data_IF_003879280270
#
_entry.id   IF_003879280270
#
_cell.length_a   1.000
_cell.length_b   1.000
_cell.length_c   1.000
_cell.angle_alpha   90.00
_cell.angle_beta   90.00
_cell.angle_gamma   90.00
#
_symmetry.space_group_name_H-M   'P 1'
#
loop_
_entity.id
_entity.type
_entity.pdbx_description
1 polymer ?
#
# COMPACT_ATOMS: atom_id res chain seq x y z
N UNK A 1 -1.13 18.10 13.21
CA UNK A 1 -1.47 16.56 12.89
C UNK A 1 -2.29 15.71 13.66
N UNK A 2 -3.69 16.29 13.65
CA UNK A 2 -4.50 15.77 14.76
C UNK A 2 -5.86 15.64 13.77
N UNK A 3 -6.17 15.53 12.69
CA UNK A 3 -7.21 15.55 11.80
C UNK A 3 -6.45 13.88 10.93
N UNK A 4 -7.51 12.81 10.41
CA UNK A 4 -7.68 12.27 9.54
C UNK A 4 -7.94 12.32 8.57
N UNK A 5 -7.39 11.54 7.40
CA UNK A 5 -7.53 11.49 6.03
C UNK A 5 -9.24 11.32 5.38
N UNK A 6 -9.81 11.28 6.59
CA UNK A 6 -11.23 11.20 6.75
C UNK A 6 -11.93 12.74 7.15
N UNK A 7 -11.35 13.42 7.89
CA UNK A 7 -11.74 14.72 8.50
C UNK A 7 -11.39 15.81 7.63
N UNK A 8 -10.94 15.32 6.93
CA UNK A 8 -10.17 16.77 5.70
C UNK A 8 -11.04 16.17 4.25
N UNK A 9 -11.69 14.96 4.35
CA UNK A 9 -12.27 14.49 2.82
C UNK A 9 -11.09 14.22 2.18
N UNK A 10 -9.82 14.09 2.15
CA UNK A 10 -8.70 13.52 1.42
C UNK A 10 -9.20 12.02 0.67
N UNK A 11 -8.57 12.32 -0.31
CA UNK A 11 -8.16 10.95 -1.48
C UNK A 11 -7.71 9.97 -0.71
N UNK A 12 -7.77 8.52 -1.33
CA UNK A 12 -6.51 7.46 -0.92
C UNK A 12 -6.24 6.85 -2.15
N UNK A 13 -5.41 6.34 -2.56
CA UNK A 13 -4.77 5.65 -3.64
C UNK A 13 -3.59 4.43 -3.13
N UNK A 14 -4.75 3.31 -3.36
CA UNK A 14 -4.13 1.97 -2.67
C UNK A 14 -3.09 1.22 -3.96
N UNK A 15 -1.87 1.03 -3.73
CA UNK A 15 -0.83 0.81 -4.60
C UNK A 15 -0.30 -0.82 -4.03
N UNK A 16 -0.29 -1.95 -4.15
CA UNK A 16 -0.10 -3.03 -4.22
C UNK A 16 1.71 -3.31 -4.32
N UNK A 17 2.35 -3.23 -3.14
CA UNK A 17 3.89 -3.32 -3.09
C UNK A 17 4.55 -4.46 -2.07
N UNK A 18 4.71 -5.11 -2.32
CA UNK A 18 4.98 -6.74 -2.32
C UNK A 18 6.84 -6.29 -1.66
N UNK A 19 7.18 -5.69 -1.84
CA UNK A 19 8.65 -5.03 -1.11
C UNK A 19 8.99 -4.38 0.19
N UNK A 20 7.65 -4.39 -0.02
CA UNK A 20 7.47 -3.91 1.68
C UNK A 20 7.52 -5.06 2.75
N UNK A 21 7.38 -6.25 2.11
CA UNK A 21 7.48 -7.54 2.89
C UNK A 21 9.12 -8.38 2.94
N UNK A 22 9.90 -7.57 2.85
CA UNK A 22 11.36 -7.84 1.92
C UNK A 22 12.18 -7.99 3.57
N UNK A 23 12.90 -9.09 3.96
CA UNK A 23 13.88 -9.19 4.47
C UNK A 23 15.62 -8.45 3.74
N UNK A 24 15.54 -7.71 4.31
CA UNK A 24 17.11 -6.97 4.13
C UNK A 24 18.11 -6.87 4.76
N UNK A 25 18.15 -7.78 6.10
CA UNK A 25 19.08 -7.50 7.18
C UNK A 25 20.68 -8.70 6.81
N UNK A 26 20.76 -8.79 5.59
CA UNK A 26 22.56 -9.35 5.25
C UNK A 26 22.05 -10.13 3.65
N UNK A 27 23.78 -9.35 3.09
CA UNK A 27 23.70 -9.54 1.79
C UNK A 27 23.42 -7.95 0.98
N UNK A 28 23.30 -8.06 -0.26
CA UNK A 28 22.73 -6.97 -1.24
C UNK A 28 21.78 -7.17 -2.00
N UNK A 29 21.14 -8.32 -1.56
CA UNK A 29 20.14 -8.86 -2.81
C UNK A 29 18.95 -9.15 -1.45
N UNK A 30 17.79 -7.92 -1.37
CA UNK A 30 16.19 -8.84 -0.48
C UNK A 30 16.16 -9.76 -0.82
N UNK A 31 15.82 -10.54 0.23
CA UNK A 31 14.97 -11.80 0.25
C UNK A 31 13.30 -11.50 0.27
N UNK A 32 12.51 -12.07 0.12
CA UNK A 32 10.95 -12.26 -0.41
C UNK A 32 10.22 -13.30 0.41
N UNK A 33 11.29 -14.64 1.18
CA UNK A 33 10.46 -14.99 2.27
C UNK A 33 9.28 -15.03 2.99
N UNK A 34 9.09 -13.45 3.66
CA UNK A 34 8.18 -13.32 4.12
C UNK A 34 6.71 -12.96 3.76
N UNK A 35 7.38 -12.38 2.41
CA UNK A 35 6.09 -11.78 1.49
C UNK A 35 5.05 -12.86 0.92
N UNK A 36 3.49 -13.06 0.79
CA UNK A 36 2.75 -13.95 0.46
C UNK A 36 2.82 -14.64 -1.12
N UNK A 37 2.81 -15.80 -1.24
CA UNK A 37 2.21 -15.73 -2.52
C UNK A 37 1.20 -15.04 -3.37
N UNK A 38 1.56 -15.10 -5.05
CA UNK A 38 1.20 -14.09 -5.64
C UNK A 38 -0.68 -13.86 -5.45
N UNK A 39 -1.07 -15.40 -5.69
CA UNK A 39 -2.78 -15.50 -5.28
C UNK A 39 -3.08 -15.23 -4.01
N UNK A 40 -2.65 -15.60 -3.18
CA UNK A 40 -2.85 -14.73 -2.06
C UNK A 40 -2.76 -13.51 -1.55
N UNK A 41 -1.92 -12.73 -2.04
CA UNK A 41 -1.39 -11.80 -1.79
C UNK A 41 -2.39 -10.59 -2.81
N UNK A 42 -2.82 -10.87 -3.69
CA UNK A 42 -3.97 -10.29 -4.73
C UNK A 42 -5.15 -10.53 -3.70
N UNK A 43 -5.55 -11.73 -3.32
CA UNK A 43 -7.03 -11.90 -2.76
C UNK A 43 -7.01 -10.88 -1.45
N UNK A 44 -6.03 -10.73 -0.43
CA UNK A 44 -5.97 -9.75 0.32
C UNK A 44 -5.64 -8.57 0.32
N UNK A 45 -5.50 -7.93 -1.20
CA UNK A 45 -5.50 -6.57 -1.95
C UNK A 45 -6.67 -6.36 -2.37
N UNK A 46 -7.37 -7.21 -2.71
CA UNK A 46 -8.48 -7.37 -3.46
C UNK A 46 -9.09 -6.74 -2.19
N UNK A 47 -9.03 -8.00 -1.32
CA UNK A 47 -10.24 -7.15 0.22
C UNK A 47 -10.29 -6.52 0.44
N UNK A 48 -8.64 -6.02 1.28
CA UNK A 48 -8.42 -4.58 1.33
C UNK A 48 -8.98 -3.15 0.49
N UNK A 49 -9.15 -3.39 -0.89
CA UNK A 49 -9.61 -2.52 -1.38
C UNK A 49 -11.18 -2.31 -1.16
N UNK A 50 -11.71 -3.63 -1.18
CA UNK A 50 -13.02 -3.15 -0.98
C UNK A 50 -13.69 -2.83 0.32
N UNK A 51 -12.90 -3.49 1.15
CA UNK A 51 -12.98 -2.77 2.61
C UNK A 51 -12.75 -1.23 2.79
N UNK A 52 -11.78 -0.58 2.12
CA UNK A 52 -11.47 0.76 2.30
C UNK A 52 -12.81 1.63 1.47
N UNK A 53 -12.97 0.93 0.35
CA UNK A 53 -13.96 1.70 -0.50
C UNK A 53 -15.69 1.69 0.13
N UNK A 54 -15.85 0.54 1.43
CA UNK A 54 -16.99 0.92 2.28
C UNK A 54 -17.23 1.85 2.91
N UNK A 55 -15.66 2.36 3.27
CA UNK A 55 -15.79 3.24 4.34
C UNK A 55 -15.28 4.19 3.99
N UNK A 56 -14.52 4.81 3.20
CA UNK A 56 -14.21 6.10 2.60
C UNK A 56 -14.17 6.73 1.82
N UNK A 57 -14.04 7.73 0.81
CA UNK A 57 -14.47 8.11 -0.52
C UNK A 57 -13.63 9.39 -1.21
N UNK A 58 -13.10 9.58 -1.65
CA UNK A 58 -12.78 8.97 -2.64
C UNK A 58 -11.37 8.19 -2.57
N UNK A 59 -11.25 6.66 -3.39
CA UNK A 59 -10.54 5.70 -3.48
C UNK A 59 -9.97 5.17 -4.44
N UNK A 60 -9.16 5.24 -5.14
CA UNK A 60 -8.16 5.14 -6.19
C UNK A 60 -7.44 4.29 -5.79
N UNK A 61 -7.25 2.97 -7.09
CA UNK A 61 -5.87 2.30 -7.10
C UNK A 61 -5.40 1.65 -8.20
N UNK A 62 -3.67 1.05 -8.06
CA UNK A 62 -3.20 0.75 -8.82
C UNK A 62 -3.54 -0.94 -9.97
N UNK A 63 -2.76 -1.13 -10.27
CA UNK A 63 -3.31 -2.95 -10.91
C UNK A 63 -2.40 -3.83 -10.13
N UNK A 64 -3.19 -4.64 -9.76
CA UNK A 64 -1.81 -5.82 -8.70
C UNK A 64 -1.03 -6.63 -10.22
N UNK A 65 0.20 -6.29 -9.70
CA UNK A 65 1.32 -7.13 -10.07
C UNK A 65 1.12 -6.65 -11.55
N UNK A 66 1.24 -5.02 -12.34
CA UNK A 66 1.35 -4.79 -12.98
C UNK A 66 2.71 -3.71 -12.95
N UNK A 67 3.43 -3.54 -13.96
CA UNK A 67 4.54 -2.37 -14.18
C UNK A 67 3.56 -1.13 -13.99
N UNK A 68 3.92 -0.06 -13.24
CA UNK A 68 3.73 0.73 -12.32
C UNK A 68 4.73 1.96 -12.17
N UNK A 69 4.11 3.32 -12.76
CA UNK A 69 4.92 4.32 -12.89
C UNK A 69 4.12 5.29 -11.40
N UNK A 70 4.57 5.32 -10.27
CA UNK A 70 3.27 6.06 -9.17
C UNK A 70 4.00 7.47 -9.20
N UNK A 71 3.13 8.40 -9.46
CA UNK A 71 3.14 10.06 -9.60
C UNK A 71 2.98 10.51 -8.18
N UNK A 72 3.53 10.94 -6.98
CA UNK A 72 3.43 11.87 -5.99
C UNK A 72 3.92 13.03 -5.83
N UNK A 73 3.15 13.94 -4.63
CA UNK A 73 3.75 15.08 -3.90
C UNK A 73 3.66 14.44 -2.50
N UNK A 74 4.60 14.37 -1.80
CA UNK A 74 5.02 14.23 -0.41
C UNK A 74 4.62 15.56 0.06
N UNK A 75 3.44 16.29 0.84
CA UNK A 75 3.14 17.20 1.26
C UNK A 75 3.62 17.13 2.98
N UNK A 76 4.90 17.96 2.81
CA UNK A 76 5.79 17.39 4.61
C UNK A 76 6.91 17.50 4.33
N UNK A 77 7.83 16.22 4.30
CA UNK A 77 7.09 15.05 3.67
C UNK A 77 6.88 14.37 5.39
N UNK A 78 5.57 13.97 5.16
CA UNK A 78 5.56 12.96 6.28
C UNK A 78 5.07 11.42 5.69
N UNK A 79 5.85 10.65 6.42
CA UNK A 79 5.24 8.71 6.01
C UNK A 79 5.62 8.30 7.60
N UNK A 80 4.45 7.33 7.04
CA UNK A 80 4.26 6.46 8.35
C UNK A 80 4.13 4.58 8.07
N UNK A 81 5.08 3.95 8.51
CA UNK A 81 4.77 2.61 8.27
C UNK A 81 3.96 2.03 9.13
N UNK A 82 2.66 1.15 8.86
CA UNK A 82 2.12 0.91 9.68
C UNK A 82 2.07 -1.21 9.39
N UNK A 83 2.12 -1.25 10.38
CA UNK A 83 2.06 -2.86 10.43
C UNK A 83 0.97 -3.70 11.12
N UNK A 84 0.68 -4.90 11.09
CA UNK A 84 -0.73 -5.56 11.19
C UNK A 84 -0.36 -7.18 11.83
#
# INVERSE_FOLDING_TARGET
MNLSVADINGGVLVVSQFTLAADTKSGTRAGFSTAKPPALAKALYDYFLAQIKQIHSPVESGIFGADMQVSLTNDGPVTFLLEC
#
